data_IF_880284976915
#
_entry.id   IF_880284976915
#
_cell.length_a   1.000
_cell.length_b   1.000
_cell.length_c   1.000
_cell.angle_alpha   90.00
_cell.angle_beta   90.00
_cell.angle_gamma   90.00
#
_symmetry.space_group_name_H-M   'P 1'
#
loop_
_entity.id
_entity.type
_entity.pdbx_description
1 polymer ?
#
# COMPACT_ATOMS: atom_id res chain seq x y z
N UNK A 1 -7.20 10.96 -10.73
CA UNK A 1 -5.94 10.32 -9.90
C UNK A 1 -7.24 8.74 -8.79
N UNK A 2 -6.13 7.77 -9.01
CA UNK A 2 -7.33 6.34 -8.98
C UNK A 2 -6.08 6.32 -7.38
N UNK A 3 -6.49 5.63 -6.50
CA UNK A 3 -6.04 5.01 -5.66
C UNK A 3 -4.55 5.00 -5.32
N UNK A 4 -3.74 4.32 -6.32
CA UNK A 4 -2.24 4.32 -6.26
C UNK A 4 -1.67 5.67 -6.56
N UNK A 5 -2.13 6.44 -7.51
CA UNK A 5 -2.02 7.88 -8.03
C UNK A 5 -1.95 8.50 -6.44
N UNK A 6 -2.95 8.58 -5.56
CA UNK A 6 -2.84 9.47 -4.15
C UNK A 6 -1.69 8.65 -3.32
N UNK A 7 -1.76 7.59 -3.20
CA UNK A 7 -1.19 6.94 -2.20
C UNK A 7 0.64 7.27 -2.89
N UNK A 8 0.82 7.45 -4.34
CA UNK A 8 2.19 7.88 -4.68
C UNK A 8 2.60 9.37 -4.28
N UNK A 9 1.46 10.17 -4.33
CA UNK A 9 1.39 11.49 -4.48
C UNK A 9 1.52 11.93 -2.61
N UNK A 10 1.00 10.91 -1.85
CA UNK A 10 1.84 10.96 -0.53
C UNK A 10 2.85 10.63 0.02
N UNK A 11 3.37 9.49 -0.50
CA UNK A 11 5.05 8.92 -0.06
C UNK A 11 5.70 10.06 -0.55
N UNK A 12 5.79 10.57 -1.78
CA UNK A 12 6.51 11.30 -2.49
C UNK A 12 6.48 12.90 -1.48
N UNK A 13 5.26 13.16 -0.98
CA UNK A 13 5.07 14.45 -0.21
C UNK A 13 5.39 14.02 1.06
N UNK A 14 6.33 12.82 1.74
CA UNK A 14 7.02 12.51 2.52
C UNK A 14 6.48 11.63 3.29
N UNK A 15 5.04 11.17 3.51
CA UNK A 15 4.32 11.01 4.31
C UNK A 15 5.01 9.15 4.43
N UNK A 16 4.98 8.59 5.72
CA UNK A 16 4.73 7.22 5.69
C UNK A 16 4.07 6.20 5.07
N UNK A 17 4.40 5.18 4.60
CA UNK A 17 3.28 4.43 3.80
C UNK A 17 1.85 4.12 4.65
N UNK A 18 1.82 3.87 5.82
CA UNK A 18 0.46 3.58 6.74
C UNK A 18 -0.07 4.25 6.45
N UNK A 19 0.18 6.47 6.73
CA UNK A 19 -0.33 7.66 6.49
C UNK A 19 -1.09 7.54 4.88
N UNK A 20 0.31 7.22 4.01
CA UNK A 20 -0.71 7.01 2.54
C UNK A 20 -1.90 6.03 2.43
N UNK A 21 -1.68 4.71 2.98
CA UNK A 21 -2.69 4.49 2.92
C UNK A 21 -4.07 4.30 3.90
N UNK A 22 -3.94 5.40 4.62
CA UNK A 22 -4.79 5.95 5.50
C UNK A 22 -5.75 7.17 4.72
N UNK A 23 -4.79 8.10 3.74
CA UNK A 23 -5.33 8.78 3.35
C UNK A 23 -6.29 8.29 1.97
N UNK A 24 -5.80 7.26 1.23
CA UNK A 24 -6.44 6.14 0.16
C UNK A 24 -8.08 5.60 1.07
N UNK A 25 -7.88 5.22 2.33
CA UNK A 25 -9.26 4.43 3.01
C UNK A 25 -10.04 5.82 3.22
N UNK A 26 -9.49 7.11 3.41
CA UNK A 26 -10.31 8.64 3.97
C UNK A 26 -10.73 9.05 2.90
N UNK A 27 -10.35 8.47 1.45
CA UNK A 27 -11.58 9.55 0.37
C UNK A 27 -12.36 8.71 -0.67
N UNK A 28 -11.99 7.24 -0.41
CA UNK A 28 -12.50 6.51 -1.26
C UNK A 28 -13.38 5.45 -0.53
N UNK A 29 -14.33 5.18 -0.84
CA UNK A 29 -15.43 3.45 -0.35
C UNK A 29 -15.62 2.69 -1.20
N UNK A 30 -14.14 2.41 -1.40
CA UNK A 30 -14.16 1.08 -2.72
C UNK A 30 -13.11 -0.24 -2.60
N UNK A 31 -13.18 -1.29 -2.69
CA UNK A 31 -13.06 -2.71 -2.48
C UNK A 31 -11.28 -2.78 -2.24
N UNK A 32 -10.43 -1.13 -3.29
CA UNK A 32 -8.90 -0.57 -2.51
C UNK A 32 -8.83 -0.23 -1.69
N UNK A 33 -9.61 0.95 -1.19
CA UNK A 33 -9.79 1.44 -0.15
C UNK A 33 -9.87 0.84 1.05
N UNK A 34 -10.93 -0.03 1.07
CA UNK A 34 -11.63 -0.28 1.74
C UNK A 34 -10.22 -1.68 2.51
N UNK A 35 -9.46 -2.44 1.59
CA UNK A 35 -8.42 -2.97 1.55
C UNK A 35 -7.26 -2.52 2.46
N UNK A 36 -6.93 -1.11 2.12
CA UNK A 36 -5.88 -0.73 2.93
C UNK A 36 -6.27 -0.54 4.26
N UNK A 37 -7.34 -0.16 4.46
CA UNK A 37 -8.08 0.09 6.07
C UNK A 37 -7.88 -1.37 6.67
N UNK A 38 -8.46 -1.85 6.21
CA UNK A 38 -8.60 -3.64 6.69
C UNK A 38 -6.71 -3.77 6.94
N UNK A 39 -5.96 -3.54 6.19
CA UNK A 39 -4.23 -3.85 6.17
C UNK A 39 -3.82 -3.24 7.41
N UNK A 40 -4.49 -1.85 7.31
CA UNK A 40 -3.76 -0.71 9.08
C UNK A 40 -4.51 -1.67 9.87
N UNK A 41 -6.05 -1.96 10.46
CA UNK A 41 -6.00 -2.80 11.14
C UNK A 41 -5.60 -4.45 11.33
N UNK A 42 -5.19 -4.94 10.13
CA UNK A 42 -4.43 -6.44 10.75
C UNK A 42 -3.19 -6.14 11.65
N UNK A 43 -2.61 -4.70 11.18
CA UNK A 43 -1.01 -4.81 11.59
C UNK A 43 -1.72 -4.01 12.90
N UNK A 44 -2.11 -3.34 13.53
CA UNK A 44 -3.03 -2.82 14.69
C UNK A 44 -3.01 -3.91 15.51
N UNK A 45 -3.42 -5.39 15.24
CA UNK A 45 -3.54 -6.44 15.79
C UNK A 45 -2.16 -7.22 16.21
N UNK A 46 -1.57 -6.97 15.51
CA UNK A 46 -0.03 -7.61 15.56
C UNK A 46 0.36 -8.52 14.17
N UNK A 47 -0.58 -8.63 13.54
CA UNK A 47 0.03 -9.16 12.19
C UNK A 47 1.22 -8.40 11.69
N UNK A 48 2.26 -9.00 10.93
CA UNK A 48 3.56 -8.32 10.30
C UNK A 48 2.69 -7.46 8.99
N UNK A 49 3.34 -6.06 8.82
CA UNK A 49 2.84 -5.60 7.45
C UNK A 49 3.20 -6.70 6.60
N UNK A 50 4.24 -7.54 6.24
CA UNK A 50 4.43 -8.10 4.99
C UNK A 50 3.20 -8.72 4.57
N UNK A 51 2.58 -9.73 5.45
CA UNK A 51 1.94 -10.70 6.14
C UNK A 51 0.37 -10.44 5.94
N UNK A 52 -0.01 -8.96 6.64
CA UNK A 52 -1.57 -8.01 5.98
C UNK A 52 -1.01 -7.37 4.20
N UNK A 53 -0.09 -7.30 4.18
CA UNK A 53 -0.38 -6.53 2.75
C UNK A 53 0.05 -7.91 1.61
N UNK A 54 0.50 -8.94 2.06
CA UNK A 54 0.56 -10.32 0.69
C UNK A 54 -1.46 -11.02 1.14
N UNK A 55 -1.71 -11.26 1.96
CA UNK A 55 -2.95 -11.04 1.98
C UNK A 55 -4.55 -10.04 1.42
N UNK A 56 -3.85 -9.11 1.59
CA UNK A 56 -4.67 -7.75 0.67
C UNK A 56 -4.39 -7.82 -0.76
N UNK A 57 -2.74 -8.45 -1.67
CA UNK A 57 -3.46 -8.84 -2.89
C UNK A 57 -3.38 -10.23 -3.41
N UNK A 58 -3.56 -10.90 -2.21
CA UNK A 58 -4.45 -12.23 -2.75
C UNK A 58 -5.30 -12.34 -2.85
N UNK A 59 -6.63 -11.15 -1.87
CA UNK A 59 -8.26 -11.07 -1.66
C UNK A 59 -8.49 -10.23 -2.75
N UNK A 60 -7.57 -9.21 -3.58
CA UNK A 60 -7.85 -8.41 -4.62
C UNK A 60 -7.76 -9.18 -5.48
N UNK A 61 -7.12 -10.29 -6.08
CA UNK A 61 -6.79 -10.52 -7.04
C UNK A 61 -6.44 -10.48 -8.23
N UNK A 62 -6.03 -8.77 -8.02
CA UNK A 62 -5.28 -7.81 -9.40
C UNK A 62 -4.11 -8.35 -9.52
N UNK A 63 -3.55 -8.11 -10.24
CA UNK A 63 -2.12 -8.37 -11.48
C UNK A 63 -1.53 -7.53 -10.50
N UNK A 64 -1.84 -5.92 -11.09
CA UNK A 64 -0.64 -4.97 -10.76
C UNK A 64 -1.07 -4.65 -8.78
N UNK A 65 -2.18 -4.73 -8.18
CA UNK A 65 -1.93 -4.83 -6.92
C UNK A 65 -1.11 -5.84 -6.59
N UNK A 66 -0.64 -7.15 -6.88
CA UNK A 66 0.45 -7.96 -6.23
C UNK A 66 2.05 -7.52 -6.76
N UNK A 67 2.24 -6.68 -7.64
CA UNK A 67 3.19 -6.74 -8.15
C UNK A 67 3.71 -5.61 -7.71
N UNK A 68 2.63 -4.44 -7.24
CA UNK A 68 2.44 -3.17 -6.16
C UNK A 68 3.22 -3.36 -5.08
N UNK A 69 2.46 -4.69 -4.15
CA UNK A 69 2.85 -5.07 -3.14
C UNK A 69 4.01 -5.90 -2.60
N UNK A 70 4.69 -6.41 -3.90
CA UNK A 70 5.56 -7.04 -4.03
C UNK A 70 6.79 -6.36 -3.98
N UNK A 71 6.80 -5.19 -5.10
CA UNK A 71 7.37 -3.61 -4.49
C UNK A 71 7.87 -3.34 -3.43
N UNK A 72 6.31 -2.99 -2.75
CA UNK A 72 6.83 -2.21 -1.29
C UNK A 72 7.69 -2.93 -0.68
N UNK A 73 7.19 -4.74 -0.07
CA UNK A 73 7.84 -5.42 0.77
C UNK A 73 9.32 -5.56 0.35
N UNK A 74 9.33 -5.71 -1.08
CA UNK A 74 10.71 -5.68 -0.84
C UNK A 74 11.58 -4.34 -1.15
N UNK A 75 11.09 -3.21 -1.10
CA UNK A 75 12.01 -1.68 -1.09
C UNK A 75 12.08 -1.63 0.66
N UNK A 76 11.31 -2.05 1.73
CA UNK A 76 11.48 -2.26 3.22
C UNK A 76 12.66 -3.00 3.19
N UNK A 77 12.71 -4.18 2.87
CA UNK A 77 13.66 -5.11 3.10
C UNK A 77 15.08 -4.78 2.73
N UNK A 78 15.02 -4.13 1.57
CA UNK A 78 16.46 -3.61 0.88
C UNK A 78 16.88 -2.52 1.62
N UNK A 79 16.09 -1.89 2.44
CA UNK A 79 16.13 -0.11 2.73
C UNK A 79 16.37 0.44 1.25
N UNK A 80 15.21 0.58 0.45
CA UNK A 80 15.32 1.61 -0.59
C UNK A 80 13.97 2.64 -0.76
N UNK A 81 14.24 3.50 -1.12
CA UNK A 81 12.87 4.61 -1.20
C UNK A 81 11.63 3.82 -2.00
N UNK A 82 10.68 4.02 -0.55
CA UNK A 82 9.72 3.39 -1.42
C UNK A 82 8.71 4.52 -2.53
N UNK A 83 9.22 5.80 -2.53
CA UNK A 83 8.52 6.14 -3.42
C UNK A 83 9.44 6.52 -5.00
N UNK A 84 11.08 5.88 -5.00
CA UNK A 84 11.30 5.47 -6.33
C UNK A 84 10.59 4.03 -6.28
N UNK A 85 10.20 2.96 -5.57
CA UNK A 85 9.93 1.87 -6.39
C UNK A 85 8.38 2.26 -6.73
N UNK A 86 7.35 3.22 -6.07
CA UNK A 86 6.01 4.08 -6.78
C UNK A 86 6.46 4.74 -7.83
N UNK A 87 6.72 5.13 -8.24
CA UNK A 87 7.15 5.59 -9.53
C UNK A 87 7.78 4.95 -10.11
N UNK A 88 8.22 4.12 -10.55
CA UNK A 88 8.56 2.69 -11.67
C UNK A 88 7.20 2.50 -11.94
N UNK A 89 6.29 2.14 -10.89
CA UNK A 89 4.72 1.25 -11.05
C UNK A 89 3.21 1.94 -11.42
N UNK A 90 3.73 3.49 -11.31
CA UNK A 90 2.46 4.41 -11.83
C UNK A 90 2.71 4.69 -13.09
#
# INVERSE_FOLDING_TARGET
>A
PDALDLLTICVEAGLGFDAAMSKVYEKWDNVVALSFGRVIREIQLGKLRRDALKDMADRLGVAEMTSFIAAVIQSEQLGVSLARVLRIQA
#
